data_IF_175251728372
#
_entry.id   IF_175251728372
#
_cell.length_a   1.000
_cell.length_b   1.000
_cell.length_c   1.000
_cell.angle_alpha   90.00
_cell.angle_beta   90.00
_cell.angle_gamma   90.00
#
_symmetry.space_group_name_H-M   'P 1'
#
loop_
_entity.id
_entity.type
_entity.pdbx_description
1 polymer ?
#
# COMPACT_ATOMS: atom_id res chain seq x y z
N UNK A 1 19.59 -13.93 -7.41
CA UNK A 1 19.81 -14.99 -6.69
C UNK A 1 18.85 -15.66 -5.91
N UNK A 2 18.62 -16.73 -6.37
CA UNK A 2 18.18 -17.63 -5.62
C UNK A 2 18.87 -18.19 -4.21
N UNK A 3 18.30 -18.18 -3.38
CA UNK A 3 18.55 -18.56 -2.17
C UNK A 3 17.77 -19.79 -1.42
N UNK A 4 18.61 -20.94 -1.41
CA UNK A 4 17.64 -22.59 -1.85
C UNK A 4 17.72 -22.44 0.06
N UNK A 5 18.01 -21.94 0.94
CA UNK A 5 17.77 -22.19 2.40
C UNK A 5 16.59 -22.51 2.59
N UNK A 6 16.18 -23.16 3.53
CA UNK A 6 14.48 -23.24 3.68
C UNK A 6 13.96 -22.45 4.88
N UNK A 7 13.11 -21.82 5.12
CA UNK A 7 12.62 -20.97 5.83
C UNK A 7 12.71 -21.31 7.60
N UNK A 8 13.14 -20.92 8.16
CA UNK A 8 13.04 -20.97 9.80
C UNK A 8 11.75 -20.25 10.25
N UNK A 9 11.80 -21.02 11.25
CA UNK A 9 11.28 -20.31 13.06
C UNK A 9 11.52 -18.87 12.94
N UNK A 10 12.81 -18.24 12.90
CA UNK A 10 12.90 -17.04 12.87
C UNK A 10 12.79 -16.24 11.83
N UNK A 11 12.62 -16.44 10.84
CA UNK A 11 12.41 -16.01 9.39
C UNK A 11 10.60 -15.64 9.42
N UNK A 12 9.85 -16.64 10.03
CA UNK A 12 8.49 -16.61 10.30
C UNK A 12 7.83 -15.58 11.30
N UNK A 13 8.96 -15.52 12.31
CA UNK A 13 8.53 -14.41 13.60
C UNK A 13 8.29 -13.15 13.42
N UNK A 14 9.52 -12.90 11.90
CA UNK A 14 10.01 -11.37 11.67
C UNK A 14 8.92 -11.26 10.63
N UNK A 15 8.24 -12.15 9.64
CA UNK A 15 7.16 -12.17 8.99
C UNK A 15 5.96 -12.04 9.72
N UNK A 16 5.93 -12.54 10.69
CA UNK A 16 4.57 -12.06 11.80
C UNK A 16 4.42 -10.48 12.50
N UNK A 17 6.05 -9.76 12.45
CA UNK A 17 6.14 -8.84 13.41
C UNK A 17 5.89 -8.01 12.42
N UNK A 18 5.95 -8.70 10.60
CA UNK A 18 5.59 -6.75 9.64
C UNK A 18 7.10 -6.08 9.42
N UNK A 19 6.42 -5.47 8.71
CA UNK A 19 7.63 -4.94 7.71
C UNK A 19 7.29 -3.12 8.01
N UNK A 20 8.26 -2.42 8.22
CA UNK A 20 8.13 -0.79 8.26
C UNK A 20 8.15 -0.44 6.46
N UNK A 21 7.11 0.27 6.23
CA UNK A 21 7.21 0.90 4.73
C UNK A 21 7.09 1.99 4.94
N UNK A 22 7.06 2.53 3.92
CA UNK A 22 7.08 4.14 2.94
C UNK A 22 5.87 3.98 2.44
N UNK A 23 5.05 4.71 2.73
CA UNK A 23 3.35 4.89 2.10
C UNK A 23 3.16 6.31 1.42
N UNK A 24 2.47 6.50 0.28
CA UNK A 24 2.02 7.71 0.36
C UNK A 24 1.84 8.73 1.20
N UNK A 25 2.44 10.06 1.29
CA UNK A 25 2.52 10.37 2.71
C UNK A 25 1.03 11.22 2.77
N UNK A 26 0.74 11.83 3.61
CA UNK A 26 -0.53 12.35 4.28
C UNK A 26 -0.83 14.35 3.21
N UNK A 27 0.36 14.47 3.23
CA UNK A 27 0.77 16.01 2.32
C UNK A 27 2.14 16.38 2.16
N UNK A 28 2.29 17.35 1.82
CA UNK A 28 3.64 17.56 1.14
C UNK A 28 5.10 17.60 2.49
N UNK A 29 3.96 17.58 3.98
CA UNK A 29 5.09 18.07 5.50
C UNK A 29 4.97 16.97 6.10
N UNK A 30 3.90 16.18 5.92
CA UNK A 30 3.06 14.61 6.68
C UNK A 30 3.75 13.54 6.15
N UNK A 31 5.19 12.87 5.93
CA UNK A 31 4.97 11.34 5.65
C UNK A 31 4.51 10.67 6.88
N UNK A 32 4.48 9.01 5.62
CA UNK A 32 3.46 8.67 6.27
C UNK A 32 4.42 6.84 6.09
N UNK A 33 4.81 6.45 7.71
CA UNK A 33 5.48 5.26 7.39
C UNK A 33 4.93 4.53 8.32
N UNK A 34 4.49 3.07 7.91
CA UNK A 34 3.70 2.24 8.95
C UNK A 34 4.33 0.83 8.72
N UNK A 35 3.85 -0.20 9.84
CA UNK A 35 4.11 -1.31 10.07
C UNK A 35 3.40 -1.86 9.49
N UNK A 36 3.68 -2.55 8.63
CA UNK A 36 2.72 -3.23 8.07
C UNK A 36 2.98 -5.14 8.13
N UNK A 37 1.60 -5.60 7.71
CA UNK A 37 1.88 -6.98 7.55
C UNK A 37 0.81 -7.44 6.15
N UNK A 38 1.33 -8.56 5.44
CA UNK A 38 0.61 -8.93 4.33
C UNK A 38 -0.56 -9.91 4.71
N UNK A 39 -1.82 -9.82 5.02
CA UNK A 39 -2.83 -11.16 5.34
C UNK A 39 -3.44 -11.17 3.79
N UNK A 40 -3.56 -12.13 3.96
CA UNK A 40 -4.11 -13.15 2.71
C UNK A 40 -5.99 -12.38 2.43
N UNK A 41 -5.94 -12.69 1.08
CA UNK A 41 -7.00 -11.44 0.66
C UNK A 41 -8.02 -12.65 0.87
N UNK A 42 -7.79 -13.95 0.55
CA UNK A 42 -8.40 -15.87 0.34
C UNK A 42 -9.07 -15.74 1.93
N UNK A 43 -7.93 -15.64 2.88
CA UNK A 43 -8.01 -15.77 4.65
C UNK A 43 -8.73 -15.03 4.76
N UNK A 44 -9.04 -13.45 4.73
CA UNK A 44 -9.66 -12.59 4.92
C UNK A 44 -11.40 -13.22 4.92
N UNK A 45 -11.39 -13.13 3.74
CA UNK A 45 -12.83 -13.71 2.95
C UNK A 45 -13.28 -15.11 3.96
N UNK A 46 -12.33 -16.10 4.17
CA UNK A 46 -13.12 -17.59 4.84
C UNK A 46 -12.83 -16.87 6.39
N UNK A 47 -12.69 -16.57 7.20
CA UNK A 47 -12.71 -15.89 8.41
C UNK A 47 -13.71 -15.23 8.51
N UNK A 48 -13.98 -15.10 7.75
CA UNK A 48 -15.00 -13.43 7.76
C UNK A 48 -14.85 -12.15 8.28
N UNK A 49 -14.21 -12.17 7.79
CA UNK A 49 -13.80 -10.47 7.99
C UNK A 49 -13.87 -9.43 7.21
N UNK A 50 -14.06 -9.94 5.76
CA UNK A 50 -15.00 -9.61 4.79
C UNK A 50 -15.85 -10.28 4.71
N UNK A 51 -17.11 -9.57 5.13
CA UNK A 51 -18.38 -10.15 5.29
C UNK A 51 -18.66 -10.69 3.51
N UNK A 52 -19.79 -11.70 3.70
CA UNK A 52 -20.48 -12.25 2.73
C UNK A 52 -21.13 -11.12 1.47
N UNK A 53 -21.34 -9.73 2.01
CA UNK A 53 -21.89 -9.04 1.47
C UNK A 53 -21.34 -8.43 0.51
N UNK A 54 -19.87 -8.75 0.43
CA UNK A 54 -18.71 -7.75 0.18
C UNK A 54 -17.55 -9.04 -0.62
N UNK A 55 -18.02 -10.20 -0.16
CA UNK A 55 -17.43 -11.18 -1.43
C UNK A 55 -17.40 -10.91 -2.46
N UNK A 56 -18.18 -10.72 -3.60
CA UNK A 56 -18.49 -10.42 -4.79
C UNK A 56 -17.52 -9.12 -5.60
N UNK A 57 -17.51 -8.34 -4.26
CA UNK A 57 -16.72 -7.19 -4.92
C UNK A 57 -15.25 -7.59 -4.25
N UNK A 58 -14.54 -7.91 -3.50
CA UNK A 58 -13.17 -8.49 -2.60
C UNK A 58 -12.54 -9.75 -4.04
N UNK A 59 -14.10 -10.16 -4.76
CA UNK A 59 -13.42 -11.46 -5.82
C UNK A 59 -13.00 -9.77 -6.82
N UNK A 60 -13.74 -9.51 -7.39
CA UNK A 60 -13.20 -8.68 -8.37
C UNK A 60 -12.07 -7.90 -8.14
N UNK A 61 -12.23 -7.36 -6.79
CA UNK A 61 -10.54 -6.87 -6.64
C UNK A 61 -9.17 -7.88 -6.70
N UNK A 62 -9.65 -8.60 -6.49
CA UNK A 62 -8.43 -9.65 -6.31
C UNK A 62 -8.24 -10.29 -8.26
N UNK A 63 -9.04 -10.02 -8.68
CA UNK A 63 -9.20 -10.30 -10.52
C UNK A 63 -8.56 -9.02 -10.72
N UNK A 64 -8.23 -8.12 -10.08
CA UNK A 64 -7.97 -6.69 -11.04
C UNK A 64 -8.55 -6.06 -11.05
N UNK A 65 -10.23 -6.70 -11.55
CA UNK A 65 -11.06 -5.20 -11.91
C UNK A 65 -11.42 -4.26 -10.88
N UNK A 66 -12.22 -3.33 -11.72
CA UNK A 66 -12.29 -2.47 -10.66
C UNK A 66 -14.24 -2.18 -10.64
N UNK A 67 -14.55 -2.18 -9.14
CA UNK A 67 -16.15 -2.54 -9.39
C UNK A 67 -16.97 -1.04 -9.63
N UNK A 68 -17.53 -1.61 -9.87
CA UNK A 68 -18.76 -0.30 -10.25
C UNK A 68 -19.17 0.44 -8.91
N UNK A 69 -19.42 -0.53 -7.84
CA UNK A 69 -19.44 0.15 -6.59
C UNK A 69 -18.48 0.94 -5.30
N UNK A 70 -18.73 2.08 -6.06
CA UNK A 70 -16.87 2.90 -5.05
C UNK A 70 -17.15 2.40 -3.83
N UNK A 71 -18.41 2.78 -3.06
CA UNK A 71 -19.14 2.62 -1.46
C UNK A 71 -18.17 0.91 -0.85
N UNK A 72 -18.72 0.23 -1.94
CA UNK A 72 -18.37 -1.59 -1.62
C UNK A 72 -16.92 -1.77 -1.84
N UNK A 73 -16.30 -0.97 -2.69
CA UNK A 73 -14.93 -1.24 -3.00
C UNK A 73 -14.39 -0.46 -1.95
N UNK A 74 -14.45 0.86 -1.39
CA UNK A 74 -14.07 1.61 -0.03
C UNK A 74 -13.87 0.67 0.51
N UNK A 75 -15.23 -0.06 1.18
CA UNK A 75 -14.94 -0.95 2.11
C UNK A 75 -14.45 -1.95 2.19
N UNK A 76 -14.30 -2.64 0.99
CA UNK A 76 -12.75 -4.20 1.24
C UNK A 76 -11.45 -3.12 1.48
N UNK A 77 -11.46 -2.25 0.59
CA UNK A 77 -9.82 -1.74 0.38
C UNK A 77 -9.57 -1.36 2.52
N UNK A 78 -10.67 -0.78 3.24
CA UNK A 78 -10.54 -0.35 4.65
C UNK A 78 -9.97 -1.82 4.90
N UNK A 79 -11.22 -2.96 4.76
CA UNK A 79 -11.02 -3.66 5.98
C UNK A 79 -9.40 -4.78 5.50
N UNK A 80 -8.87 -4.71 4.74
CA UNK A 80 -7.80 -5.09 4.14
C UNK A 80 -6.93 -4.43 4.84
N UNK A 81 -6.88 -2.56 5.30
CA UNK A 81 -6.03 -2.00 5.43
C UNK A 81 -6.07 -2.56 6.90
N UNK A 82 -7.21 -2.53 7.90
CA UNK A 82 -7.11 -2.56 9.10
C UNK A 82 -6.80 -4.11 9.36
N UNK A 83 -6.70 -4.58 8.61
CA UNK A 83 -6.10 -6.13 9.15
C UNK A 83 -4.46 -6.25 8.49
N UNK A 84 -4.03 -5.60 7.96
CA UNK A 84 -2.74 -5.39 7.10
C UNK A 84 -1.82 -4.00 8.39
N UNK A 85 -2.30 -2.84 8.78
CA UNK A 85 -1.84 -2.02 9.84
C UNK A 85 -1.31 -2.31 11.22
N UNK A 86 -0.29 -2.64 11.29
CA UNK A 86 0.09 -2.76 12.59
C UNK A 86 0.27 -1.95 13.37
N UNK A 87 1.09 -0.69 13.18
CA UNK A 87 1.26 0.42 13.51
C UNK A 87 1.61 1.74 12.48
N UNK A 88 0.68 2.86 12.77
CA UNK A 88 0.02 3.25 13.91
C UNK A 88 -1.39 2.15 13.62
N UNK A 89 -1.74 2.20 15.19
CA UNK A 89 -3.32 1.73 14.94
C UNK A 89 -4.30 2.20 13.77
N UNK A 90 -4.80 1.31 12.96
CA UNK A 90 -6.05 1.54 12.04
C UNK A 90 -7.05 2.45 12.84
N UNK A 91 -7.58 2.56 14.00
CA UNK A 91 -8.56 3.35 14.24
C UNK A 91 -7.75 4.62 14.48
N UNK A 92 -6.06 5.54 14.53
CA UNK A 92 -5.84 6.21 14.67
C UNK A 92 -5.94 7.11 13.13
N UNK A 93 -5.53 5.94 11.81
CA UNK A 93 -5.95 7.07 10.81
C UNK A 93 -6.71 6.70 9.81
N UNK A 94 -7.44 5.57 10.11
CA UNK A 94 -8.85 5.57 9.41
C UNK A 94 -9.35 6.26 8.50
N UNK A 95 -9.50 7.72 9.55
CA UNK A 95 -10.69 8.92 9.02
C UNK A 95 -9.87 9.72 8.19
N UNK A 96 -8.58 9.50 8.03
CA UNK A 96 -7.46 10.42 7.18
C UNK A 96 -6.72 9.28 6.32
N UNK A 97 -6.88 8.26 5.80
CA UNK A 97 -6.55 7.72 5.02
C UNK A 97 -6.79 7.71 3.51
N UNK A 98 -5.79 8.30 3.10
CA UNK A 98 -6.40 8.69 1.40
C UNK A 98 -6.48 7.72 0.26
N UNK A 99 -6.97 7.54 -0.82
CA UNK A 99 -7.23 6.78 -1.41
C UNK A 99 -6.06 6.35 -2.07
N UNK A 100 -4.74 7.10 -2.49
CA UNK A 100 -3.66 6.72 -2.54
C UNK A 100 -2.64 5.83 -1.77
N UNK A 101 -3.12 6.05 -0.31
CA UNK A 101 -2.92 5.35 0.71
C UNK A 101 -3.43 4.25 0.60
N UNK A 102 -4.72 3.78 0.57
CA UNK A 102 -5.41 2.38 0.94
C UNK A 102 -4.96 1.66 -0.78
N UNK A 103 -4.74 2.57 -1.35
CA UNK A 103 -4.27 1.72 -2.78
C UNK A 103 -3.08 1.11 -2.37
N UNK A 104 -1.98 1.32 -2.05
CA UNK A 104 -0.91 1.63 -1.59
C UNK A 104 -0.59 0.34 -0.77
N UNK A 105 -1.67 0.62 -0.03
CA UNK A 105 -1.50 -0.80 1.44
C UNK A 105 -1.96 -1.99 0.54
N UNK A 106 -3.13 -2.06 -0.05
CA UNK A 106 -3.65 -2.79 -0.45
C UNK A 106 -2.40 -3.45 -1.37
N UNK A 107 -2.07 -2.96 -2.47
CA UNK A 107 -0.99 -3.51 -3.45
C UNK A 107 0.17 -4.00 -2.83
N UNK A 108 0.86 -3.55 -1.58
CA UNK A 108 1.79 -4.11 -0.85
C UNK A 108 1.03 -5.46 -0.12
N UNK A 109 -0.15 -5.96 -0.09
CA UNK A 109 -0.85 -6.77 0.70
C UNK A 109 -0.67 -8.11 -0.65
N UNK A 110 -0.39 -7.63 -1.46
CA UNK A 110 -0.34 -8.38 -2.83
C UNK A 110 0.63 -8.79 -3.25
N UNK A 111 1.19 -8.09 -3.59
CA UNK A 111 3.07 -7.97 -4.08
C UNK A 111 3.49 -7.97 -3.38
N UNK A 112 3.66 -7.33 -1.72
CA UNK A 112 4.88 -6.51 -1.35
C UNK A 112 5.44 -5.76 -1.65
N UNK A 113 6.85 -5.18 -1.02
CA UNK A 113 7.21 -3.89 -1.69
C UNK A 113 6.98 -3.94 -3.35
N UNK A 114 6.59 -4.98 -4.29
CA UNK A 114 6.81 -4.35 -5.51
C UNK A 114 5.47 -3.96 -5.88
N UNK A 115 4.83 -3.92 -4.98
CA UNK A 115 3.04 -3.28 -5.10
C UNK A 115 3.22 -1.85 -4.81
N UNK A 116 4.50 -1.06 -4.51
CA UNK A 116 4.59 -0.13 -3.68
C UNK A 116 5.46 1.10 -5.35
N UNK A 117 6.12 0.08 -6.21
CA UNK A 117 6.90 0.61 -7.04
C UNK A 117 6.43 1.86 -7.99
N UNK A 118 5.03 2.14 -8.09
CA UNK A 118 4.93 2.53 -9.53
C UNK A 118 4.91 3.90 -8.41
N UNK A 119 4.35 4.30 -7.33
CA UNK A 119 4.46 4.95 -6.21
C UNK A 119 5.75 5.62 -6.06
N UNK A 120 6.63 4.58 -5.85
CA UNK A 120 8.32 5.29 -5.48
C UNK A 120 8.78 5.70 -6.87
N UNK A 121 8.39 5.05 -8.16
CA UNK A 121 8.52 5.65 -9.46
C UNK A 121 8.60 7.15 -9.51
N UNK A 122 7.01 7.48 -9.50
CA UNK A 122 6.62 8.47 -9.08
C UNK A 122 7.11 9.81 -8.25
N UNK A 123 7.13 9.44 -7.21
CA UNK A 123 8.18 10.18 -6.24
C UNK A 123 9.34 10.47 -6.19
N UNK A 124 9.94 9.30 -6.93
CA UNK A 124 11.75 9.71 -7.56
C UNK A 124 11.25 11.05 -8.60
N UNK A 125 10.34 10.80 -9.54
CA UNK A 125 10.45 11.99 -10.87
C UNK A 125 10.45 12.81 -10.00
N UNK A 126 9.31 13.69 -9.58
CA UNK A 126 8.87 14.98 -8.97
C UNK A 126 9.82 15.13 -8.03
N UNK A 127 10.64 14.05 -7.04
CA UNK A 127 11.85 15.10 -6.51
C UNK A 127 13.20 15.28 -7.49
N UNK A 128 13.18 14.40 -8.53
CA UNK A 128 14.24 14.50 -9.89
C UNK A 128 13.42 16.13 -10.28
N UNK A 129 12.83 16.28 -10.35
CA UNK A 129 12.38 17.62 -11.19
C UNK A 129 12.50 18.75 -10.12
N UNK A 130 12.15 18.90 -8.95
CA UNK A 130 12.15 19.80 -8.15
C UNK A 130 13.79 20.05 -8.13
N UNK A 131 14.66 19.21 -8.05
CA UNK A 131 15.83 18.79 -7.63
C UNK A 131 16.77 20.20 -9.14
N UNK A 132 16.13 19.54 -10.21
CA UNK A 132 16.61 20.38 -11.36
C UNK A 132 15.97 21.70 -11.46
N UNK A 133 14.58 21.96 -11.31
CA UNK A 133 14.13 23.37 -11.07
C UNK A 133 15.28 24.14 -10.38
N UNK A 134 15.67 23.43 -9.15
CA UNK A 134 16.48 24.58 -8.23
C UNK A 134 17.79 25.15 -9.07
N UNK A 135 18.22 23.52 -8.98
CA UNK A 135 19.59 23.61 -9.51
C UNK A 135 19.98 24.72 -10.66
N UNK A 136 18.85 24.47 -11.66
CA UNK A 136 19.61 25.44 -13.09
C UNK A 136 18.27 26.62 -12.72
N UNK A 137 17.94 26.88 -12.55
CA UNK A 137 16.39 28.45 -12.66
C UNK A 137 17.43 28.80 -13.40
N UNK A 138 16.57 29.59 -14.47
CA UNK A 138 17.45 30.52 -15.61
C UNK A 138 17.18 29.36 -17.09
N UNK A 139 17.80 28.20 -17.03
CA UNK A 139 18.30 28.03 -18.21
C UNK A 139 17.47 26.86 -18.56
N UNK A 140 16.82 26.43 -17.77
CA UNK A 140 15.76 25.37 -18.10
C UNK A 140 14.68 25.83 -18.73
N UNK A 141 14.50 26.29 -19.02
CA UNK A 141 13.21 26.03 -19.63
C UNK A 141 13.86 26.04 -21.33
N UNK A 142 14.92 26.28 -21.61
CA UNK A 142 15.34 26.36 -22.78
C UNK A 142 14.69 25.42 -23.22
N UNK A 143 14.43 24.03 -22.95
CA UNK A 143 14.69 22.95 -22.97
C UNK A 143 13.09 22.50 -23.78
N UNK A 144 12.48 23.43 -23.46
CA UNK A 144 10.99 23.40 -23.87
C UNK A 144 10.61 23.09 -24.88
#
# INVERSE_FOLDING_TARGET
>A
MVNNKITTADDLANIHKGEIIELPPFDENTPFTARLKRPALLTLCKVGTIPNTLLATAQKIFEGEKSGDIKNFSEVLHLVAKSAIIEPKYDEVKDILTDEQLTAIFNYTQTGVLGLLPFRKLREKIQEFKKNSRGVSGKQRKGI
#
